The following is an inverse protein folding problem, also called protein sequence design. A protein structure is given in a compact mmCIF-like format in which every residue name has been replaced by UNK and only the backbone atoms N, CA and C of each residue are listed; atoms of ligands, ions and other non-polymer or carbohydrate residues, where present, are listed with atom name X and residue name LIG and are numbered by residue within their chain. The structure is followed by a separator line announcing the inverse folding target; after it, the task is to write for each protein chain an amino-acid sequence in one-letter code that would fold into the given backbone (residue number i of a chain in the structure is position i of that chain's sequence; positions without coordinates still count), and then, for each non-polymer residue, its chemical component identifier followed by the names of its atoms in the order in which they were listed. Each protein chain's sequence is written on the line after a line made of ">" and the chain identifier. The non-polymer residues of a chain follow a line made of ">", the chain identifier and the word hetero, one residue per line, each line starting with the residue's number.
data_IF_776276051482
#
_entry.id   IF_776276051482
#
_cell.length_a   1.000
_cell.length_b   1.000
_cell.length_c   1.000
_cell.angle_alpha   90.00
_cell.angle_beta   90.00
_cell.angle_gamma   90.00
#
_symmetry.space_group_name_H-M   'P 1'
#
loop_
_entity.id
_entity.type
_entity.pdbx_description
1 polymer ?
#
# COMPACT_ATOMS: atom_id res chain seq x y z
N UNK A 1 35.64 66.55 32.83
CA UNK A 1 34.95 65.74 31.48
C UNK A 1 36.23 64.77 31.31
N UNK A 2 36.00 62.96 32.23
CA UNK A 2 36.87 61.94 31.78
C UNK A 2 36.10 61.29 30.84
N UNK A 3 36.92 61.48 29.55
CA UNK A 3 36.80 61.00 28.62
C UNK A 3 37.34 59.33 29.16
N UNK A 4 36.16 58.38 29.21
CA UNK A 4 36.82 57.24 28.87
C UNK A 4 36.86 56.53 27.68
N UNK A 5 38.53 56.09 27.52
CA UNK A 5 39.21 55.41 26.37
C UNK A 5 38.37 54.03 26.07
N UNK A 6 37.81 54.09 25.05
CA UNK A 6 37.33 52.44 24.51
C UNK A 6 37.98 51.51 23.77
N UNK A 7 38.53 50.63 24.70
CA UNK A 7 39.62 49.62 24.23
C UNK A 7 38.99 49.40 22.94
N UNK A 8 39.86 49.68 22.07
CA UNK A 8 39.12 48.54 20.41
C UNK A 8 39.96 47.24 20.84
N UNK A 9 38.90 46.02 20.27
CA UNK A 9 38.72 44.89 20.01
C UNK A 9 40.20 44.40 18.78
N UNK A 10 41.33 43.45 19.38
CA UNK A 10 42.52 43.14 18.60
C UNK A 10 41.79 41.77 17.67
N UNK A 11 41.52 41.91 16.43
CA UNK A 11 41.72 40.67 15.70
C UNK A 11 42.18 39.45 16.13
N UNK A 12 43.18 39.58 16.93
CA UNK A 12 43.74 37.88 17.63
C UNK A 12 42.67 37.63 18.51
N UNK A 13 42.18 38.66 19.78
CA UNK A 13 41.01 38.75 20.80
C UNK A 13 39.54 37.91 19.78
N UNK A 14 39.62 38.50 18.48
CA UNK A 14 38.26 38.18 17.96
C UNK A 14 38.84 36.42 17.19
N UNK A 15 39.80 36.63 16.90
CA UNK A 15 40.25 34.72 16.26
C UNK A 15 40.61 33.78 16.71
N UNK A 16 40.94 34.38 18.51
CA UNK A 16 40.92 32.94 19.00
C UNK A 16 39.69 32.79 19.96
N UNK A 17 38.22 33.57 19.73
CA UNK A 17 37.49 33.63 20.22
C UNK A 17 36.53 32.19 19.11
N UNK A 18 36.40 32.94 18.05
CA UNK A 18 35.94 32.04 17.02
C UNK A 18 36.62 30.84 16.51
N UNK A 19 38.13 30.42 17.00
CA UNK A 19 38.08 29.32 17.31
C UNK A 19 38.05 28.41 18.05
N UNK A 20 37.81 28.89 19.32
CA UNK A 20 37.34 28.00 20.40
C UNK A 20 35.30 27.78 20.37
N UNK A 21 34.76 28.90 19.64
CA UNK A 21 33.46 28.32 19.26
C UNK A 21 33.34 27.71 18.42
N UNK A 22 34.24 27.38 17.29
CA UNK A 22 34.47 26.39 16.28
C UNK A 22 34.78 24.54 16.60
N UNK A 23 35.92 25.10 17.66
CA UNK A 23 36.35 23.57 18.36
C UNK A 23 34.75 23.31 19.27
N UNK A 24 34.19 24.00 20.05
CA UNK A 24 33.11 23.62 20.60
C UNK A 24 31.59 23.31 19.86
N UNK A 25 31.67 23.87 18.67
CA UNK A 25 30.59 23.49 17.98
C UNK A 25 31.11 22.26 17.26
N UNK A 26 32.22 22.00 17.10
CA UNK A 26 32.67 20.60 16.14
C UNK A 26 32.22 19.27 17.46
N UNK A 27 32.35 19.42 18.49
CA UNK A 27 32.34 18.58 19.83
C UNK A 27 30.79 18.31 20.53
N UNK A 28 29.81 19.32 20.13
CA UNK A 28 28.19 19.67 20.58
C UNK A 28 27.89 18.91 19.24
N UNK A 29 28.16 19.41 18.08
CA UNK A 29 27.00 19.02 17.15
C UNK A 29 26.14 17.15 16.61
N UNK A 30 27.24 16.35 17.12
CA UNK A 30 27.04 15.04 17.05
C UNK A 30 25.63 15.09 18.26
N UNK A 31 26.31 14.85 19.22
CA UNK A 31 25.48 14.91 20.64
C UNK A 31 24.88 15.51 20.12
N UNK A 32 24.56 16.87 20.18
CA UNK A 32 22.72 17.46 19.37
C UNK A 32 22.08 16.33 18.59
N UNK A 33 22.88 16.36 17.65
CA UNK A 33 21.77 15.17 16.71
C UNK A 33 21.45 13.95 17.21
N UNK A 34 22.23 13.45 17.29
CA UNK A 34 21.49 12.51 18.77
C UNK A 34 20.41 12.60 19.30
N UNK A 35 20.46 13.62 20.44
CA UNK A 35 19.22 13.82 21.47
C UNK A 35 18.40 14.52 20.64
N UNK A 36 18.16 15.30 19.54
CA UNK A 36 17.31 15.44 18.72
C UNK A 36 16.42 14.45 18.52
N UNK A 37 17.41 13.59 17.56
CA UNK A 37 16.41 12.30 17.61
C UNK A 37 15.42 11.89 18.31
N UNK A 38 16.25 11.39 19.45
CA UNK A 38 15.44 10.73 20.60
C UNK A 38 14.29 11.70 20.70
N UNK A 39 14.38 12.62 20.80
CA UNK A 39 13.27 13.97 21.34
C UNK A 39 11.91 13.80 19.94
N UNK A 40 12.49 13.51 18.67
CA UNK A 40 11.81 12.72 17.59
C UNK A 40 10.64 11.47 18.34
N UNK A 41 11.62 10.48 18.48
CA UNK A 41 10.90 9.68 19.17
C UNK A 41 9.98 9.14 20.03
N UNK A 42 10.09 10.02 20.91
CA UNK A 42 9.95 9.88 21.94
C UNK A 42 8.04 11.10 21.73
N UNK A 43 8.49 12.21 20.75
CA UNK A 43 7.04 12.70 20.42
C UNK A 43 6.55 12.33 19.31
N UNK A 44 7.34 11.36 18.46
CA UNK A 44 6.27 10.31 17.56
C UNK A 44 5.24 8.90 18.56
N UNK A 45 6.21 8.66 19.55
CA UNK A 45 5.30 7.79 20.52
C UNK A 45 4.18 8.20 21.63
N UNK A 46 3.85 9.67 21.57
CA UNK A 46 3.26 10.45 22.38
C UNK A 46 1.96 10.51 21.85
N UNK A 47 2.27 11.03 20.20
CA UNK A 47 1.14 10.82 19.20
C UNK A 47 0.41 9.71 19.08
N UNK A 48 1.30 9.00 18.44
CA UNK A 48 1.03 7.33 18.29
C UNK A 48 0.02 6.66 19.30
N UNK A 49 0.65 6.87 20.93
CA UNK A 49 -0.76 6.48 22.39
C UNK A 49 -1.86 7.70 22.10
N UNK A 50 -1.79 9.03 21.63
CA UNK A 50 -3.17 9.77 21.67
C UNK A 50 -3.98 9.06 20.74
N UNK A 51 -3.55 8.72 19.78
CA UNK A 51 -4.32 7.91 18.44
C UNK A 51 -4.67 6.84 18.80
N UNK A 52 -4.00 6.26 19.48
CA UNK A 52 -4.39 4.75 20.41
C UNK A 52 -5.72 4.95 21.15
N UNK A 53 -5.59 5.75 21.62
CA UNK A 53 -7.19 6.35 23.36
C UNK A 53 -7.61 6.77 22.35
N UNK A 54 -7.63 7.36 21.05
CA UNK A 54 -8.60 7.88 20.40
C UNK A 54 -9.31 6.93 19.49
N UNK A 55 -8.73 5.72 19.46
CA UNK A 55 -9.05 4.79 18.28
C UNK A 55 -10.04 4.04 19.44
N UNK A 56 -9.71 3.83 20.93
CA UNK A 56 -10.66 2.92 21.42
C UNK A 56 -11.98 3.75 21.86
N UNK A 57 -11.48 4.97 22.08
CA UNK A 57 -13.14 5.98 21.90
C UNK A 57 -13.91 6.19 20.98
N UNK A 58 -13.59 5.77 19.65
CA UNK A 58 -14.02 5.13 18.83
C UNK A 58 -14.51 4.17 18.59
N UNK A 59 -13.78 3.48 18.60
CA UNK A 59 -14.73 1.73 18.85
C UNK A 59 -15.78 1.68 20.00
N UNK A 60 -15.65 2.39 21.09
CA UNK A 60 -16.88 2.06 21.77
C UNK A 60 -17.89 2.58 21.36
N UNK A 61 -18.09 3.65 20.39
CA UNK A 61 -19.35 4.04 20.08
C UNK A 61 -19.71 3.27 18.39
N UNK A 62 -18.34 2.55 18.09
CA UNK A 62 -18.79 1.63 16.79
C UNK A 62 -18.67 0.09 16.91
N UNK A 63 -19.17 -0.11 17.56
CA UNK A 63 -19.51 -1.77 17.99
C UNK A 63 -17.72 -2.54 17.98
N UNK A 64 -17.16 -1.91 18.72
CA UNK A 64 -15.57 -2.56 19.31
C UNK A 64 -14.81 -2.67 18.05
N UNK A 65 -15.54 -2.09 16.91
CA UNK A 65 -14.28 -1.88 15.51
C UNK A 65 -13.09 -0.97 15.80
N UNK A 66 -12.34 -1.06 15.46
CA UNK A 66 -10.96 0.09 15.48
C UNK A 66 -11.71 1.07 14.23
N UNK A 67 -11.26 2.38 13.76
CA UNK A 67 -11.28 2.93 12.54
C UNK A 67 -11.68 2.06 11.10
N UNK A 68 -12.69 2.21 10.47
CA UNK A 68 -12.68 1.49 9.20
C UNK A 68 -13.46 2.72 7.99
N UNK A 69 -12.58 3.27 7.85
CA UNK A 69 -13.37 4.29 6.47
C UNK A 69 -13.91 2.97 4.85
N UNK A 70 -14.88 4.07 4.63
CA UNK A 70 -15.38 3.37 3.56
C UNK A 70 -16.61 2.76 3.70
N UNK A 71 -16.95 1.15 3.08
CA UNK A 71 -18.31 0.55 3.30
C UNK A 71 -17.52 -0.51 3.35
N UNK A 72 -18.70 -1.77 3.87
CA UNK A 72 -17.83 -2.97 4.09
C UNK A 72 -17.28 -3.88 3.68
N UNK A 73 -17.25 -3.62 2.77
CA UNK A 73 -16.13 -4.56 1.23
C UNK A 73 -15.05 -3.40 0.50
N UNK A 74 -15.06 -2.29 1.10
CA UNK A 74 -14.20 -1.33 0.49
C UNK A 74 -13.04 -1.67 0.25
N UNK A 75 -12.38 -1.47 -0.98
CA UNK A 75 -11.07 -1.81 -0.99
C UNK A 75 -10.34 -0.85 -1.09
N UNK A 76 -9.11 -0.52 -0.78
CA UNK A 76 -7.66 0.36 -0.42
C UNK A 76 -7.01 0.92 -1.50
N UNK A 77 -7.92 2.50 -1.69
CA UNK A 77 -7.64 3.15 -2.89
C UNK A 77 -7.87 4.65 -2.48
N UNK A 78 -7.51 5.79 -3.83
CA UNK A 78 -7.85 7.26 -3.41
C UNK A 78 -9.49 7.32 -2.95
N UNK A 79 -9.76 7.81 -2.23
CA UNK A 79 -10.97 8.67 -2.22
C UNK A 79 -11.37 9.50 -3.02
N UNK A 80 -12.09 9.31 -3.89
CA UNK A 80 -12.40 10.44 -5.06
C UNK A 80 -12.71 11.41 -4.62
N UNK A 81 -13.76 11.82 -3.40
CA UNK A 81 -14.61 12.70 -2.79
C UNK A 81 -14.92 13.28 -1.87
N UNK A 82 -13.17 13.66 -1.36
CA UNK A 82 -12.61 13.96 0.58
C UNK A 82 -14.13 14.55 0.78
N UNK A 83 -14.32 15.64 0.25
CA UNK A 83 -16.01 16.58 0.49
C UNK A 83 -17.27 16.22 0.35
N UNK A 84 -17.17 15.15 0.33
CA UNK A 84 -18.81 14.49 -0.22
C UNK A 84 -19.61 14.94 1.79
N UNK A 85 -20.72 15.00 1.31
CA UNK A 85 -21.85 15.32 2.23
C UNK A 85 -22.25 14.21 2.79
N UNK A 86 -22.32 13.44 2.42
CA UNK A 86 -22.51 11.98 2.94
C UNK A 86 -21.34 10.50 2.62
N UNK A 87 -20.51 9.98 3.65
CA UNK A 87 -20.34 8.64 3.96
C UNK A 87 -20.32 7.90 2.61
N UNK A 88 -21.32 8.02 1.95
CA UNK A 88 -21.61 6.89 0.90
C UNK A 88 -20.96 8.15 -0.75
N UNK A 89 -21.46 9.19 -0.60
CA UNK A 89 -20.98 9.93 -1.62
C UNK A 89 -18.95 10.36 -1.30
N UNK A 90 -18.44 10.27 -0.31
CA UNK A 90 -17.02 10.24 -0.11
C UNK A 90 -16.10 9.18 -0.59
N UNK A 91 -16.91 8.08 -0.05
CA UNK A 91 -16.23 6.99 -0.77
C UNK A 91 -16.43 6.08 -1.87
N UNK A 92 -18.01 6.45 -2.73
CA UNK A 92 -18.72 5.74 -3.89
C UNK A 92 -19.00 4.64 -3.41
N UNK A 93 -19.75 4.38 -2.53
CA UNK A 93 -20.39 3.12 -1.70
C UNK A 93 -21.54 2.74 -2.46
N UNK A 94 -21.83 1.84 -2.57
CA UNK A 94 -23.60 1.26 -3.23
C UNK A 94 -24.51 1.49 -2.60
N UNK A 95 -25.40 1.44 -2.72
CA UNK A 95 -26.89 1.77 -2.35
C UNK A 95 -27.08 0.88 -1.04
N UNK A 96 -26.67 -0.28 -0.94
CA UNK A 96 -26.64 -1.09 0.42
C UNK A 96 -25.13 -0.60 1.30
N UNK A 97 -24.57 -0.06 0.71
CA UNK A 97 -23.38 0.95 1.80
C UNK A 97 -22.27 -0.39 1.76
N UNK A 98 -22.10 -0.93 0.47
CA UNK A 98 -20.93 -1.73 0.49
C UNK A 98 -20.17 -1.18 -0.76
N UNK A 99 -18.92 -2.03 -0.81
CA UNK A 99 -18.09 -1.84 -1.65
C UNK A 99 -17.52 0.26 -1.62
N UNK A 100 -17.17 0.20 -2.58
CA UNK A 100 -16.17 1.91 -2.46
C UNK A 100 -14.65 1.51 -2.07
N UNK A 101 -14.12 2.83 -2.21
CA UNK A 101 -12.77 3.03 -1.89
C UNK A 101 -12.24 4.07 -1.19
N UNK A 102 -11.36 3.64 0.27
CA UNK A 102 -10.51 4.09 0.73
C UNK A 102 -9.21 3.78 0.86
N UNK A 103 -8.52 5.48 1.50
CA UNK A 103 -6.96 5.33 2.42
C UNK A 103 -7.05 4.64 3.34
N UNK A 104 -5.79 4.46 3.90
CA UNK A 104 -5.58 5.07 5.15
C UNK A 104 -5.38 5.77 5.76
N UNK A 105 -5.16 6.86 5.04
CA UNK A 105 -5.48 8.01 5.95
C UNK A 105 -6.64 9.07 6.10
N UNK A 106 -7.90 8.51 5.40
CA UNK A 106 -8.79 8.38 5.68
C UNK A 106 -9.83 7.83 6.85
N UNK A 107 -8.95 6.47 7.12
CA UNK A 107 -9.02 5.89 8.61
C UNK A 107 -8.96 6.67 9.86
N UNK A 108 -7.64 7.08 9.71
CA UNK A 108 -7.04 7.89 10.77
C UNK A 108 -8.00 9.25 10.64
N UNK A 109 -8.74 10.10 9.57
CA UNK A 109 -9.52 11.70 9.49
C UNK A 109 -10.46 11.06 10.49
N UNK A 110 -11.06 9.61 9.95
CA UNK A 110 -12.83 8.88 11.42
C UNK A 110 -12.17 9.73 12.66
N UNK A 111 -10.80 9.58 13.63
CA UNK A 111 -10.34 10.35 14.64
C UNK A 111 -10.35 11.64 14.68
N UNK A 112 -10.02 12.64 13.50
CA UNK A 112 -10.63 13.98 13.43
C UNK A 112 -11.44 13.90 13.32
N UNK A 113 -12.44 13.38 12.96
CA UNK A 113 -14.02 13.89 12.74
C UNK A 113 -14.86 12.95 13.80
N UNK A 114 -14.80 11.85 14.44
CA UNK A 114 -15.21 11.85 15.49
C UNK A 114 -14.67 11.49 17.14
N UNK A 115 -13.29 11.83 17.33
CA UNK A 115 -12.69 11.17 17.99
C UNK A 115 -11.74 12.95 18.80
N UNK A 116 -12.47 14.16 17.90
CA UNK A 116 -11.73 15.20 18.23
C UNK A 116 -10.41 15.05 18.07
N UNK A 117 -9.28 14.27 17.38
CA UNK A 117 -7.71 14.20 17.35
C UNK A 117 -7.39 15.54 16.46
N UNK A 118 -6.45 16.28 16.70
CA UNK A 118 -5.78 17.14 15.72
C UNK A 118 -5.16 16.39 14.57
N UNK A 119 -5.13 17.12 13.32
CA UNK A 119 -4.28 16.83 12.35
C UNK A 119 -2.74 16.38 12.87
N UNK A 120 -2.21 17.53 13.20
CA UNK A 120 -1.09 17.68 14.32
C UNK A 120 -0.59 16.27 14.67
N UNK A 121 -1.48 15.69 15.62
CA UNK A 121 -0.91 14.70 15.92
C UNK A 121 -0.99 13.23 15.33
N UNK A 122 -1.18 13.47 13.92
CA UNK A 122 -0.44 12.23 13.17
C UNK A 122 0.75 12.31 11.75
N UNK A 123 1.37 13.63 12.40
CA UNK A 123 2.65 13.94 11.83
C UNK A 123 3.96 13.47 13.14
N UNK A 124 4.82 12.49 12.18
CA UNK A 124 6.39 12.66 13.39
C UNK A 124 7.23 13.61 12.66
N UNK A 125 7.95 14.35 13.48
CA UNK A 125 8.80 15.13 13.53
C UNK A 125 10.25 14.44 12.26
N UNK A 126 10.34 13.63 12.96
CA UNK A 126 11.38 12.35 11.82
C UNK A 126 10.52 12.04 10.80
N UNK A 127 9.96 12.23 10.47
CA UNK A 127 9.34 11.97 8.87
C UNK A 127 9.27 12.90 8.13
N UNK A 128 10.30 13.20 7.14
CA UNK A 128 10.58 14.26 6.04
C UNK A 128 9.85 14.13 5.14
N UNK A 129 9.31 15.79 4.65
CA UNK A 129 7.91 15.52 3.72
C UNK A 129 6.64 15.67 3.97
N UNK A 130 6.92 15.02 4.96
CA UNK A 130 5.03 15.04 5.83
C UNK A 130 4.76 16.75 6.72
N UNK A 131 3.72 16.84 6.48
CA UNK A 131 3.29 18.07 7.33
C UNK A 131 1.70 18.46 7.67
N UNK A 132 1.56 19.25 8.67
CA UNK A 132 0.07 19.14 9.74
C UNK A 132 -0.90 19.45 8.44
N UNK A 133 -1.69 18.67 8.21
CA UNK A 133 -2.81 19.34 7.52
C UNK A 133 -3.22 20.05 7.77
N UNK A 134 -3.86 21.52 6.97
CA UNK A 134 -4.24 22.48 6.96
C UNK A 134 -6.00 22.97 6.32
N UNK A 135 -6.67 23.72 6.47
CA UNK A 135 -8.05 23.77 5.41
C UNK A 135 -7.49 24.90 4.79
N UNK A 136 -6.58 25.81 5.29
CA UNK A 136 -6.44 27.24 4.80
C UNK A 136 -5.33 26.54 3.56
N UNK A 137 -4.36 25.48 3.50
CA UNK A 137 -3.64 25.03 2.36
C UNK A 137 -4.11 24.19 0.90
N UNK A 138 -5.73 24.05 1.39
CA UNK A 138 -6.59 24.05 0.15
C UNK A 138 -7.33 24.84 -0.32
N UNK A 139 -7.04 26.46 0.34
CA UNK A 139 -8.36 27.12 -0.04
C UNK A 139 -9.57 26.91 0.54
N UNK A 140 -9.90 26.54 1.13
CA UNK A 140 -11.42 25.72 1.59
C UNK A 140 -11.86 26.86 2.52
N UNK A 141 -12.86 27.56 2.31
CA UNK A 141 -13.59 28.74 3.27
C UNK A 141 -15.10 27.97 3.40
N UNK A 142 -15.35 28.30 4.69
CA UNK A 142 -16.69 27.87 5.39
C UNK A 142 -16.96 26.44 5.31
N UNK A 143 -15.91 25.55 5.43
CA UNK A 143 -15.71 24.29 5.91
C UNK A 143 -15.18 23.60 7.07
N UNK A 144 -15.35 23.00 7.81
CA UNK A 144 -14.63 22.53 9.24
C UNK A 144 -14.34 21.52 8.80
N UNK A 145 -13.37 21.18 9.93
CA UNK A 145 -12.36 19.36 9.90
C UNK A 145 -13.48 18.39 9.79
N UNK A 146 -14.87 18.48 10.16
CA UNK A 146 -15.95 17.46 10.77
C UNK A 146 -16.51 17.65 9.31
N UNK A 147 -16.43 18.33 8.40
CA UNK A 147 -16.92 18.13 6.70
C UNK A 147 -16.50 17.32 6.24
N UNK A 148 -15.10 16.91 6.17
CA UNK A 148 -13.88 16.49 6.03
C UNK A 148 -13.85 14.61 5.75
N UNK A 149 -13.61 14.26 5.12
CA UNK A 149 -13.53 12.44 5.14
C UNK A 149 -12.49 12.00 5.05
N UNK A 150 -11.04 12.78 4.40
CA UNK A 150 -9.62 12.32 4.25
C UNK A 150 -8.97 13.85 4.50
N UNK A 151 -7.41 14.02 5.02
CA UNK A 151 -6.88 14.69 4.86
C UNK A 151 -6.41 15.17 3.60
N UNK A 152 -7.64 15.08 2.29
CA UNK A 152 -7.42 16.13 1.04
C UNK A 152 -7.26 15.55 -0.10
N UNK A 153 -6.73 15.34 -1.43
CA UNK A 153 -6.86 14.47 -2.28
C UNK A 153 -6.26 13.52 -2.20
N UNK A 154 -5.79 12.45 -2.35
CA UNK A 154 -5.08 11.45 -2.71
C UNK A 154 -3.94 11.65 -3.63
N UNK A 155 -2.45 10.52 -3.88
CA UNK A 155 -1.54 10.60 -4.66
C UNK A 155 -0.57 11.96 -4.29
N UNK A 156 0.50 11.46 -5.73
CA UNK A 156 1.84 12.60 -5.29
C UNK A 156 1.40 14.15 -5.04
N UNK A 157 0.31 14.74 -6.26
CA UNK A 157 -0.02 15.88 -6.01
C UNK A 157 -0.37 15.77 -4.94
N UNK A 158 -1.32 15.62 -4.16
CA UNK A 158 -2.43 15.09 -2.90
C UNK A 158 -1.33 15.87 -1.71
N UNK A 159 -2.70 15.81 -0.89
CA UNK A 159 -2.15 16.29 0.69
C UNK A 159 -2.38 15.79 1.46
N UNK A 160 -3.23 13.83 1.16
CA UNK A 160 -3.62 13.05 2.19
C UNK A 160 -2.43 11.99 2.26
N UNK A 161 -1.70 11.61 1.50
CA UNK A 161 -0.27 10.86 2.09
C UNK A 161 0.55 11.56 2.40
N UNK A 162 0.62 12.88 2.41
CA UNK A 162 1.46 13.82 3.02
C UNK A 162 1.68 14.40 4.78
N UNK A 163 0.14 14.33 4.88
CA UNK A 163 -0.66 14.18 6.37
C UNK A 163 -1.03 13.19 7.43
N UNK A 164 -0.40 12.00 6.67
CA UNK A 164 -0.02 10.94 8.15
C UNK A 164 1.39 10.41 8.56
N UNK A 165 1.92 10.46 9.13
CA UNK A 165 3.46 9.87 9.44
C UNK A 165 3.23 8.28 9.92
N UNK A 166 1.85 7.77 10.25
CA UNK A 166 1.76 6.17 10.53
C UNK A 166 1.56 5.40 9.28
N UNK A 167 1.61 4.20 9.77
CA UNK A 167 0.94 2.90 8.72
C UNK A 167 -0.22 2.31 10.11
N UNK A 168 -0.96 1.94 9.33
CA UNK A 168 -1.98 1.29 10.60
C UNK A 168 -2.58 0.09 9.62
N UNK A 169 -2.92 -0.83 10.46
CA UNK A 169 -3.25 -1.95 10.17
C UNK A 169 -4.51 -2.43 8.56
N UNK A 170 -4.33 -2.88 7.86
CA UNK A 170 -5.00 -2.70 6.64
C UNK A 170 -6.39 -3.05 6.68
N UNK A 171 -7.76 -2.57 6.97
CA UNK A 171 -8.80 -2.80 7.29
C UNK A 171 -9.68 -3.49 6.26
N UNK A 172 -9.05 -3.17 5.25
CA UNK A 172 -9.56 -3.24 3.59
C UNK A 172 -9.57 -4.57 2.83
N UNK A 173 -10.54 -5.48 2.56
CA UNK A 173 -10.52 -6.40 2.02
C UNK A 173 -10.24 -7.57 2.88
N UNK A 174 -10.48 -7.36 4.18
CA UNK A 174 -9.54 -8.19 5.06
C UNK A 174 -10.78 -9.04 6.04
N UNK A 175 -10.85 -10.44 5.71
CA UNK A 175 -10.79 -11.36 6.24
C UNK A 175 -10.92 -11.62 7.94
N UNK A 176 -10.46 -10.72 8.48
CA UNK A 176 -9.87 -10.76 9.97
C UNK A 176 -9.94 -9.33 10.57
N UNK A 177 -11.53 -8.92 10.46
CA UNK A 177 -11.36 -7.26 11.20
C UNK A 177 -11.16 -7.59 12.72
N UNK A 178 -10.34 -6.37 12.71
CA UNK A 178 -9.26 -5.83 13.80
C UNK A 178 -10.71 -5.45 15.04
N UNK A 179 -10.49 -5.63 16.14
CA UNK A 179 -11.84 -5.54 16.83
C UNK A 179 -11.22 -5.52 18.38
N UNK A 180 -11.58 -4.81 19.40
CA UNK A 180 -10.74 -4.50 20.42
C UNK A 180 -10.57 -5.93 21.37
N UNK A 181 -11.11 -6.82 20.98
CA UNK A 181 -10.99 -8.09 21.50
C UNK A 181 -10.19 -8.99 21.12
N UNK A 182 -9.43 -8.57 19.85
CA UNK A 182 -8.29 -9.38 19.59
C UNK A 182 -6.89 -9.12 20.60
N UNK A 183 -5.73 -10.02 20.46
CA UNK A 183 -4.40 -10.33 21.24
C UNK A 183 -4.36 -8.84 21.22
N UNK A 184 -3.40 -8.74 22.93
CA UNK A 184 -3.26 -6.94 23.30
C UNK A 184 -2.13 -6.86 22.67
N UNK A 185 -0.88 -7.90 22.36
CA UNK A 185 -0.07 -7.73 21.39
C UNK A 185 0.11 -7.45 20.20
N UNK A 186 -1.03 -7.67 19.66
CA UNK A 186 -1.03 -7.41 18.33
C UNK A 186 -0.79 -5.75 17.57
N UNK A 187 -0.13 -5.46 17.05
CA UNK A 187 0.53 -3.81 16.48
C UNK A 187 -0.78 -3.65 15.76
N UNK A 188 -0.84 -2.80 15.76
CA UNK A 188 -2.26 -1.70 15.21
C UNK A 188 -1.52 -0.76 14.11
N UNK A 189 -0.88 0.04 14.97
CA UNK A 189 -0.33 1.06 14.13
C UNK A 189 1.11 1.28 14.31
N UNK A 190 2.04 2.26 12.75
CA UNK A 190 3.48 2.48 13.78
C UNK A 190 3.35 3.40 12.72
N UNK A 191 4.94 3.94 12.65
CA UNK A 191 5.61 4.91 11.96
C UNK A 191 5.36 4.41 10.53
N UNK A 192 5.86 4.50 9.62
CA UNK A 192 5.34 4.70 8.32
C UNK A 192 6.24 2.89 8.08
N UNK A 193 5.61 2.34 6.92
CA UNK A 193 6.28 1.37 6.56
C UNK A 193 7.37 1.59 5.12
N UNK A 194 8.53 0.94 5.52
CA UNK A 194 9.61 0.80 4.90
C UNK A 194 9.47 0.57 3.35
N UNK A 195 8.55 -0.58 3.53
CA UNK A 195 8.35 -0.81 1.89
C UNK A 195 7.50 -0.27 0.95
N UNK A 196 6.99 0.69 1.16
CA UNK A 196 5.86 1.64 0.26
C UNK A 196 6.21 2.91 0.48
N UNK A 197 6.57 3.94 -0.49
CA UNK A 197 7.18 4.58 -1.45
C UNK A 197 6.39 6.14 -0.55
N UNK A 198 7.15 7.08 0.19
CA UNK A 198 6.41 7.79 1.07
C UNK A 198 7.04 9.72 0.85
N UNK A 199 6.72 10.06 1.07
CA UNK A 199 6.95 11.76 1.00
C UNK A 199 8.58 12.28 1.61
N UNK A 200 8.92 11.24 2.23
CA UNK A 200 10.41 10.91 2.60
C UNK A 200 11.49 10.42 1.22
N UNK A 201 10.79 9.51 0.49
CA UNK A 201 11.74 9.54 -0.61
C UNK A 201 10.82 7.96 -1.00
N UNK A 202 11.69 6.65 -1.91
CA UNK A 202 11.79 5.90 -2.65
C UNK A 202 11.63 4.83 -1.52
N UNK A 203 10.43 3.71 -1.30
CA UNK A 203 10.66 2.53 -0.58
C UNK A 203 12.27 1.81 -0.26
N UNK A 204 12.35 1.08 0.71
CA UNK A 204 13.14 0.50 0.62
C UNK A 204 13.28 -0.85 -0.65
N UNK A 205 13.86 -1.29 -0.71
CA UNK A 205 14.50 -2.74 -1.70
C UNK A 205 13.91 -3.56 -0.49
N UNK A 206 12.77 -4.25 -0.69
CA UNK A 206 12.55 -5.62 0.16
C UNK A 206 13.31 -6.70 -0.10
N UNK A 207 14.50 -6.64 -1.13
CA UNK A 207 15.48 -8.02 -1.36
C UNK A 207 16.39 -7.90 -0.74
N UNK A 208 16.95 -6.42 0.35
CA UNK A 208 18.12 -6.42 1.05
C UNK A 208 17.52 -6.42 2.49
N UNK A 209 15.91 -6.61 2.62
CA UNK A 209 15.82 -6.69 4.27
C UNK A 209 15.86 -8.56 4.27
N UNK A 210 16.58 -8.70 5.48
CA UNK A 210 16.88 -9.95 6.17
C UNK A 210 17.05 -10.28 7.61
N UNK A 211 15.84 -10.91 8.17
CA UNK A 211 15.77 -10.59 9.64
C UNK A 211 17.11 -11.43 10.35
N UNK A 212 17.89 -10.75 11.16
CA UNK A 212 18.64 -11.47 12.06
C UNK A 212 18.62 -12.81 13.04
N UNK A 213 17.44 -13.24 12.76
CA UNK A 213 17.15 -14.42 13.63
C UNK A 213 17.55 -15.90 12.42
N UNK A 214 17.70 -16.78 13.26
CA UNK A 214 18.21 -18.43 12.68
C UNK A 214 17.28 -19.06 11.67
N UNK A 215 18.05 -19.54 11.01
CA UNK A 215 17.12 -19.79 9.32
C UNK A 215 16.74 -18.55 8.09
N UNK A 216 16.84 -17.36 8.63
CA UNK A 216 16.87 -16.42 7.73
C UNK A 216 18.03 -16.34 6.84
N UNK A 217 19.32 -16.28 7.51
CA UNK A 217 20.73 -15.66 7.00
C UNK A 217 20.92 -13.76 7.00
N UNK A 218 20.69 -13.64 7.77
CA UNK A 218 20.60 -12.31 8.07
C UNK A 218 21.14 -11.52 8.91
N UNK A 219 21.63 -10.20 9.45
CA UNK A 219 22.81 -9.68 10.11
C UNK A 219 21.48 -8.58 10.92
N UNK A 220 22.39 -7.86 12.48
CA UNK A 220 21.80 -7.14 12.48
C UNK A 220 21.53 -5.53 11.31
N UNK A 221 22.84 -5.31 10.36
CA UNK A 221 22.43 -4.30 9.49
C UNK A 221 21.45 -4.95 8.61
N UNK A 222 21.33 -5.57 8.00
CA UNK A 222 20.35 -6.23 7.19
C UNK A 222 18.71 -6.20 7.29
N UNK A 223 18.75 -6.64 9.24
CA UNK A 223 17.50 -6.44 9.41
C UNK A 223 17.08 -5.15 9.89
N UNK A 224 17.62 -4.08 9.97
CA UNK A 224 17.53 -2.73 9.75
C UNK A 224 16.84 -1.95 8.33
N UNK A 225 16.24 -2.65 7.34
CA UNK A 225 16.22 -2.41 6.23
C UNK A 225 14.66 -2.97 6.56
N UNK A 226 14.08 -3.61 7.11
CA UNK A 226 12.90 -3.64 7.54
C UNK A 226 11.83 -2.89 8.59
N UNK A 227 13.07 -1.73 9.08
CA UNK A 227 12.53 -0.60 10.12
C UNK A 227 12.40 0.38 9.58
N UNK A 228 11.10 1.57 10.14
CA UNK A 228 11.02 2.56 9.29
C UNK A 228 12.18 4.02 9.08
N UNK A 229 12.18 4.42 8.09
CA UNK A 229 12.24 5.54 7.52
C UNK A 229 12.81 6.88 8.10
N UNK A 230 11.63 7.13 9.32
CA UNK A 230 11.46 8.36 9.95
C UNK A 230 12.43 8.41 11.21
N UNK A 231 12.77 7.25 11.71
CA UNK A 231 13.84 7.14 12.84
C UNK A 231 15.33 6.57 11.84
N UNK A 232 15.61 6.92 10.74
CA UNK A 232 17.01 6.42 10.13
C UNK A 232 16.95 4.63 10.17
N UNK A 233 16.04 4.21 10.21
CA UNK A 233 16.22 2.65 10.11
C UNK A 233 16.53 1.89 11.56
N UNK A 234 16.62 2.38 12.82
CA UNK A 234 17.25 2.01 13.89
C UNK A 234 16.15 1.76 14.53
N UNK A 235 15.06 1.86 13.81
CA UNK A 235 13.35 1.03 14.82
C UNK A 235 12.40 1.99 14.20
N UNK A 236 11.16 1.56 15.18
CA UNK A 236 9.99 2.40 15.17
C UNK A 236 9.54 2.65 15.83
N UNK A 237 8.50 3.68 16.56
CA UNK A 237 7.56 3.44 17.18
C UNK A 237 6.29 2.25 17.06
N UNK A 238 6.06 1.47 17.86
CA UNK A 238 4.75 0.58 17.58
C UNK A 238 3.71 0.89 18.50
N UNK A 239 2.23 0.90 18.40
CA UNK A 239 1.39 1.27 18.98
C UNK A 239 0.34 -0.39 19.27
N UNK A 240 0.26 -1.33 19.91
CA UNK A 240 -0.15 -2.78 19.94
C UNK A 240 -1.27 -2.12 20.60
N UNK A 241 -2.58 -3.09 20.41
CA UNK A 241 -4.25 -3.34 20.63
C UNK A 241 -4.58 -2.67 22.04
N UNK A 242 -3.79 -3.11 23.08
CA UNK A 242 -3.55 -2.75 24.23
C UNK A 242 -3.62 -0.91 24.47
N UNK A 243 -2.75 -0.33 23.46
CA UNK A 243 -2.74 1.06 23.09
C UNK A 243 -1.49 1.58 24.35
N UNK A 244 -0.58 0.64 23.97
CA UNK A 244 0.62 0.67 24.95
C UNK A 244 1.67 1.14 23.51
N UNK A 245 2.48 1.99 23.75
CA UNK A 245 3.42 1.89 22.21
C UNK A 245 4.54 1.97 23.15
N UNK A 246 5.66 1.00 21.91
CA UNK A 246 7.41 1.00 22.37
C UNK A 246 7.97 1.09 21.25
N UNK A 247 9.02 1.43 21.17
CA UNK A 247 10.05 1.44 20.51
C UNK A 247 11.09 0.27 19.91
N UNK A 248 10.46 -0.39 19.00
CA UNK A 248 10.50 -1.66 18.46
C UNK A 248 11.97 -1.36 17.62
N UNK A 249 13.08 -2.35 18.00
CA UNK A 249 14.27 -2.46 16.96
C UNK A 249 13.99 -3.27 15.83
N UNK A 250 13.29 -3.98 15.92
CA UNK A 250 12.74 -4.90 14.43
C UNK A 250 11.39 -4.87 14.40
N UNK A 251 11.15 -4.67 13.01
CA UNK A 251 9.94 -5.11 12.69
C UNK A 251 9.39 -6.15 12.47
N UNK A 252 9.77 -7.32 13.07
CA UNK A 252 8.87 -8.63 13.01
C UNK A 252 9.01 -8.27 15.04
N UNK A 253 7.93 -8.02 15.70
CA UNK A 253 7.50 -7.22 17.21
C UNK A 253 6.26 -7.59 17.36
N UNK A 254 5.34 -7.76 16.24
CA UNK A 254 3.88 -8.42 16.84
C UNK A 254 3.70 -10.01 17.23
N UNK A 255 2.71 -10.35 17.53
CA UNK A 255 2.28 -11.45 18.24
C UNK A 255 2.64 -13.15 17.35
N UNK A 256 3.79 -14.14 18.11
CA UNK A 256 4.50 -14.84 17.63
C UNK A 256 5.38 -14.02 16.06
N UNK A 257 5.87 -13.08 16.52
CA UNK A 257 7.52 -12.32 15.86
C UNK A 257 6.59 -12.18 14.73
N UNK A 258 5.49 -11.72 14.02
CA UNK A 258 5.22 -11.41 13.03
C UNK A 258 5.60 -10.22 12.70
N UNK A 259 6.36 -9.84 11.18
CA UNK A 259 6.73 -8.84 10.74
C UNK A 259 5.46 -7.46 10.36
N UNK A 260 5.29 -6.52 11.25
CA UNK A 260 4.28 -5.78 11.22
C UNK A 260 4.17 -4.97 9.82
N UNK A 261 5.00 -5.30 8.73
CA UNK A 261 5.28 -4.13 7.68
C UNK A 261 4.87 -4.95 6.08
N UNK A 262 4.71 -6.41 6.64
CA UNK A 262 4.84 -7.51 5.44
C UNK A 262 3.68 -7.96 5.61
N UNK A 263 2.64 -8.81 4.56
CA UNK A 263 1.93 -9.55 4.74
C UNK A 263 2.59 -11.08 5.05
N UNK A 264 1.72 -12.50 5.33
CA UNK A 264 2.25 -13.02 6.11
C UNK A 264 2.05 -14.23 4.72
N UNK A 265 3.49 -14.93 4.66
CA UNK A 265 3.22 -16.38 3.79
C UNK A 265 2.06 -17.84 4.18
N UNK A 266 1.89 -17.26 5.65
CA UNK A 266 1.16 -18.40 6.23
C UNK A 266 -0.35 -17.85 6.51
N UNK A 267 -0.90 -19.15 6.25
CA UNK A 267 -2.59 -18.69 6.58
C UNK A 267 -3.14 -18.47 7.65
N UNK A 268 -2.35 -19.18 8.72
CA UNK A 268 -2.79 -19.28 10.33
C UNK A 268 -1.79 -18.99 11.41
N UNK A 269 -0.45 -18.24 11.40
CA UNK A 269 0.80 -17.92 12.28
C UNK A 269 1.10 -16.74 11.44
N UNK A 270 1.99 -15.53 12.59
CA UNK A 270 3.09 -14.87 12.07
C UNK A 270 4.10 -15.35 11.24
N UNK A 271 4.57 -14.34 10.66
CA UNK A 271 5.50 -14.31 9.11
C UNK A 271 6.71 -13.43 10.04
N UNK A 272 8.10 -13.24 10.38
CA UNK A 272 8.74 -12.97 10.30
C UNK A 272 9.34 -12.09 9.28
N UNK A 273 9.31 -12.93 8.00
CA UNK A 273 9.65 -12.27 6.81
C UNK A 273 8.62 -12.06 5.94
N UNK A 274 7.80 -12.28 6.25
CA UNK A 274 6.31 -11.90 5.06
C UNK A 274 6.76 -12.07 3.39
N UNK A 275 5.79 -11.08 3.14
CA UNK A 275 5.62 -10.69 1.74
C UNK A 275 5.36 -8.92 1.76
N UNK A 276 6.43 -8.87 0.19
CA UNK A 276 6.33 -7.45 0.13
C UNK A 276 4.74 -6.88 0.39
N UNK A 277 4.53 -5.85 0.38
CA UNK A 277 3.18 -4.84 0.49
C UNK A 277 3.15 -4.59 -0.99
N UNK A 278 2.12 -5.17 -1.16
CA UNK A 278 1.94 -4.59 -2.87
C UNK A 278 0.28 -3.94 -2.76
N UNK A 279 -0.49 -2.77 -2.53
CA UNK A 279 -1.51 -2.16 -2.64
C UNK A 279 -2.28 -2.53 -3.03
N UNK A 280 -2.00 -2.97 -4.38
CA UNK A 280 -3.30 -3.68 -5.29
C UNK A 280 -3.78 -5.39 -4.80
N UNK A 281 -3.08 -5.72 -4.09
CA UNK A 281 -3.61 -7.23 -3.33
C UNK A 281 -2.97 -7.91 -2.53
N UNK A 282 -2.43 -6.99 -1.53
CA UNK A 282 -1.34 -7.89 -0.24
C UNK A 282 -2.96 -7.08 0.49
N UNK A 283 -3.10 -8.41 1.60
CA UNK A 283 -3.83 -8.74 2.49
C UNK A 283 -3.62 -9.54 3.93
N UNK A 284 -4.19 -8.98 4.88
CA UNK A 284 -3.83 -10.21 6.14
C UNK A 284 -4.29 -11.51 5.64
N UNK A 285 -3.16 -12.44 6.17
CA UNK A 285 -3.00 -13.86 5.45
C UNK A 285 -3.74 -14.50 6.93
N UNK A 286 -3.91 -13.67 7.77
CA UNK A 286 -3.72 -15.00 9.24
C UNK A 286 -4.61 -14.09 10.33
N UNK A 287 -5.30 -14.23 11.16
CA UNK A 287 -5.55 -13.96 12.60
C UNK A 287 -4.34 -13.03 13.06
N UNK A 288 -3.05 -13.14 13.16
CA UNK A 288 -2.40 -12.98 13.82
C UNK A 288 -1.22 -12.18 12.99
N UNK A 289 -1.30 -12.03 11.11
CA UNK A 289 -0.74 -11.32 11.07
C UNK A 289 -1.22 -9.60 10.73
N UNK A 290 -0.33 -8.82 11.56
CA UNK A 290 -0.15 -7.64 11.79
C UNK A 290 0.42 -6.78 10.42
N UNK A 291 -0.21 -6.28 9.54
CA UNK A 291 -0.25 -5.73 8.20
C UNK A 291 -0.28 -4.52 8.24
N UNK A 292 0.54 -3.56 8.86
CA UNK A 292 0.52 -2.30 8.41
C UNK A 292 1.36 -1.69 7.70
N UNK A 293 0.34 -0.67 7.02
CA UNK A 293 0.13 0.11 5.52
C UNK A 293 -0.11 1.22 5.78
N UNK A 294 0.81 2.30 5.11
CA UNK A 294 0.16 3.80 4.81
C UNK A 294 0.03 4.00 3.29
N UNK A 295 -0.67 4.95 3.24
CA UNK A 295 -1.17 5.07 1.90
C UNK A 295 0.09 5.83 0.91
N UNK A 296 0.45 4.85 -0.49
CA UNK A 296 1.33 5.48 -1.36
C UNK A 296 1.37 6.63 -1.94
N UNK A 297 2.59 7.35 -2.45
CA UNK A 297 2.54 8.61 -3.38
C UNK A 297 1.72 8.35 -4.85
N UNK A 298 1.56 7.14 -5.15
CA UNK A 298 0.84 6.63 -6.46
C UNK A 298 -0.23 5.04 -6.07
N UNK A 299 -0.87 5.06 -5.56
CA UNK A 299 -1.72 4.70 -5.63
C UNK A 299 -1.72 3.35 -6.62
N UNK A 300 -1.10 2.38 -7.39
CA UNK A 300 -1.12 1.83 -8.03
C UNK A 300 -2.25 1.76 -8.78
N UNK A 301 -2.97 1.97 -9.87
CA UNK A 301 -3.81 1.62 -10.28
C UNK A 301 -4.61 -0.07 -10.36
N UNK A 302 -5.11 -0.16 -9.85
CA UNK A 302 -5.02 -1.75 -9.60
C UNK A 302 -5.24 -2.03 -11.15
N UNK A 303 -3.69 -2.78 -11.24
CA UNK A 303 -3.27 -2.62 -12.68
C UNK A 303 -4.52 -3.09 -13.37
N UNK A 304 -4.95 -2.32 -14.06
CA UNK A 304 -6.22 -2.80 -15.01
C UNK A 304 -5.82 -4.10 -15.93
N UNK A 305 -5.71 -5.23 -15.36
CA UNK A 305 -5.12 -6.65 -15.93
C UNK A 305 -6.00 -6.66 -17.26
N UNK A 306 -4.98 -5.77 -18.12
CA UNK A 306 -5.58 -6.25 -19.76
C UNK A 306 -4.52 -6.25 -20.57
N UNK A 307 -5.02 -6.61 -21.78
CA UNK A 307 -4.71 -7.27 -22.88
C UNK A 307 -3.96 -5.70 -23.90
N UNK A 308 -3.33 -6.19 -24.48
CA UNK A 308 -3.10 -5.35 -25.70
C UNK A 308 -4.20 -5.65 -26.77
N UNK A 309 -4.50 -3.98 -27.72
CA UNK A 309 -5.47 -4.24 -28.66
C UNK A 309 -5.93 -5.60 -29.41
N UNK A 310 -4.38 -5.67 -29.83
CA UNK A 310 -4.61 -7.21 -30.94
C UNK A 310 -4.49 -8.40 -30.09
N UNK A 311 -4.64 -8.76 -29.36
CA UNK A 311 -4.68 -9.80 -28.32
C UNK A 311 -5.59 -10.56 -28.74
N UNK A 312 -5.96 -12.04 -29.31
CA UNK A 312 -6.55 -13.09 -30.00
C UNK A 312 -7.44 -13.10 -28.66
N UNK A 313 -8.92 -13.00 -28.92
CA UNK A 313 -9.78 -13.82 -27.46
C UNK A 313 -11.04 -14.57 -28.37
N UNK A 314 -11.16 -15.76 -27.53
CA UNK A 314 -11.86 -16.74 -27.72
C UNK A 314 -13.40 -15.97 -28.28
N UNK A 315 -13.91 -15.69 -29.05
CA UNK A 315 -15.24 -15.26 -29.19
C UNK A 315 -16.44 -15.25 -30.45
N UNK A 316 -17.51 -15.84 -29.98
CA UNK A 316 -18.48 -16.30 -31.18
C UNK A 316 -17.84 -17.79 -31.71
N UNK A 317 -17.08 -18.20 -31.04
CA UNK A 317 -16.39 -19.37 -31.76
C UNK A 317 -15.18 -19.36 -32.47
N UNK A 318 -14.83 -18.42 -32.58
CA UNK A 318 -13.91 -18.04 -33.24
C UNK A 318 -13.10 -16.91 -32.42
N UNK A 319 -11.45 -16.82 -33.50
CA UNK A 319 -10.46 -15.70 -32.89
C UNK A 319 -10.72 -14.53 -33.22
N UNK A 320 -11.00 -13.72 -32.05
CA UNK A 320 -11.14 -12.16 -32.26
C UNK A 320 -10.21 -10.50 -31.98
N UNK A 321 -9.31 -9.83 -32.50
CA UNK A 321 -8.59 -9.21 -31.76
C UNK A 321 -9.40 -8.76 -30.27
N UNK A 322 -9.05 -8.96 -29.16
CA UNK A 322 -10.02 -8.19 -27.74
C UNK A 322 -10.47 -7.16 -27.80
N UNK A 323 -9.76 -6.03 -28.84
CA UNK A 323 -10.56 -4.40 -29.23
C UNK A 323 -11.74 -4.68 -29.95
N UNK A 324 -11.98 -5.44 -30.54
CA UNK A 324 -13.01 -5.89 -31.37
C UNK A 324 -14.39 -6.41 -30.36
N UNK A 325 -14.10 -7.17 -29.16
CA UNK A 325 -15.11 -7.66 -28.73
C UNK A 325 -16.39 -6.31 -28.29
N UNK A 326 -17.58 -7.06 -28.22
CA UNK A 326 -18.71 -6.28 -27.77
C UNK A 326 -19.60 -7.06 -26.77
N UNK A 327 -20.38 -6.24 -25.86
CA UNK A 327 -21.60 -6.63 -25.02
C UNK A 327 -22.35 -7.82 -25.96
N UNK A 328 -22.52 -8.65 -25.16
CA UNK A 328 -23.45 -9.89 -25.56
C UNK A 328 -23.08 -11.20 -26.08
N UNK A 329 -21.76 -10.93 -27.06
CA UNK A 329 -20.96 -11.82 -28.01
C UNK A 329 -20.87 -13.00 -27.05
N UNK A 330 -21.06 -14.26 -27.45
CA UNK A 330 -20.66 -15.25 -26.61
C UNK A 330 -19.40 -15.57 -26.66
N UNK A 331 -18.99 -15.92 -25.29
CA UNK A 331 -17.57 -16.13 -24.82
C UNK A 331 -17.38 -17.72 -24.28
N UNK A 332 -16.31 -18.40 -24.51
CA UNK A 332 -15.99 -19.49 -24.07
C UNK A 332 -15.46 -19.89 -22.90
N UNK A 333 -15.67 -20.17 -21.92
CA UNK A 333 -15.10 -20.58 -20.58
C UNK A 333 -14.84 -21.56 -20.59
N UNK A 334 -13.68 -21.80 -19.72
CA UNK A 334 -13.00 -23.20 -19.74
C UNK A 334 -14.22 -23.71 -18.04
N UNK A 335 -14.57 -25.08 -18.76
CA UNK A 335 -15.13 -25.69 -16.81
C UNK A 335 -13.93 -26.13 -16.16
N UNK A 336 -13.27 -25.02 -15.78
CA UNK A 336 -12.81 -25.00 -14.41
C UNK A 336 -13.82 -26.27 -13.50
N UNK A 337 -15.39 -25.64 -13.38
CA UNK A 337 -15.72 -26.70 -12.42
C UNK A 337 -16.90 -27.60 -13.34
N UNK A 338 -16.46 -28.70 -13.30
CA UNK A 338 -17.36 -30.02 -13.89
C UNK A 338 -18.49 -29.55 -14.38
N UNK A 339 -19.45 -28.33 -13.95
CA UNK A 339 -20.81 -27.94 -14.04
C UNK A 339 -20.73 -26.89 -15.51
N UNK A 340 -19.30 -26.10 -16.16
CA UNK A 340 -19.69 -25.20 -16.63
C UNK A 340 -19.29 -25.98 -18.45
N UNK A 341 -18.82 -26.81 -17.96
CA UNK A 341 -18.79 -27.81 -19.49
C UNK A 341 -19.76 -27.24 -20.65
N UNK A 342 -19.28 -26.40 -21.44
CA UNK A 342 -20.34 -25.99 -23.03
C UNK A 342 -21.04 -25.35 -22.81
N UNK A 343 -21.29 -24.06 -21.81
CA UNK A 343 -22.45 -22.94 -21.57
C UNK A 343 -21.33 -21.78 -22.47
N UNK A 344 -21.93 -21.40 -23.56
CA UNK A 344 -21.10 -20.19 -24.40
C UNK A 344 -21.92 -19.14 -23.22
N UNK A 345 -21.02 -18.18 -22.05
CA UNK A 345 -21.67 -17.15 -21.39
C UNK A 345 -21.28 -15.90 -22.00
N UNK A 346 -21.93 -15.28 -21.72
CA UNK A 346 -21.85 -13.68 -22.81
C UNK A 346 -20.99 -12.71 -22.09
N UNK A 347 -20.42 -11.44 -22.98
CA UNK A 347 -19.25 -10.23 -22.62
C UNK A 347 -20.72 -9.54 -22.03
N UNK A 348 -21.03 -9.58 -20.35
CA UNK A 348 -21.09 -7.84 -19.51
C UNK A 348 -21.06 -7.14 -19.88
N UNK A 349 -19.36 -6.32 -20.15
CA UNK A 349 -18.97 -5.60 -20.30
C UNK A 349 -17.51 -6.10 -20.84
N UNK A 350 -16.86 -4.73 -21.94
CA UNK A 350 -15.60 -4.55 -22.35
C UNK A 350 -15.33 -3.23 -21.61
N UNK A 351 -14.20 -3.51 -21.02
CA UNK A 351 -13.07 -2.51 -20.24
C UNK A 351 -12.35 -2.00 -21.40
N UNK A 352 -12.15 -0.47 -21.74
CA UNK A 352 -11.03 -0.83 -22.93
C UNK A 352 -10.57 0.88 -22.41
N UNK A 353 -9.34 1.05 -21.82
CA UNK A 353 -8.48 1.78 -21.29
C UNK A 353 -7.39 2.40 -22.53
N UNK A 354 -7.25 3.72 -22.52
CA UNK A 354 -6.36 4.18 -22.71
C UNK A 354 -5.08 4.96 -21.82
N UNK A 355 -3.93 4.88 -22.17
CA UNK A 355 -3.06 5.57 -21.51
C UNK A 355 -1.61 5.09 -21.50
N UNK A 356 -0.82 4.98 -20.46
CA UNK A 356 1.16 5.06 -20.17
C UNK A 356 0.64 4.01 -19.31
N UNK A 357 1.09 2.43 -19.21
CA UNK A 357 1.34 1.35 -18.66
C UNK A 357 2.45 0.82 -18.15
N UNK A 358 3.04 1.37 -16.71
CA UNK A 358 4.36 0.75 -16.21
C UNK A 358 4.52 -0.34 -16.41
N UNK A 359 3.73 -1.35 -16.18
CA UNK A 359 3.96 -2.28 -15.77
C UNK A 359 3.30 -3.25 -17.32
N UNK A 360 4.45 -3.64 -18.37
CA UNK A 360 4.14 -4.54 -19.20
C UNK A 360 4.74 -6.10 -19.14
N UNK A 361 4.21 -6.94 -19.70
CA UNK A 361 4.98 -7.99 -19.72
C UNK A 361 4.78 -8.52 -21.16
N UNK A 362 5.34 -9.43 -21.53
CA UNK A 362 5.26 -10.54 -22.84
C UNK A 362 5.27 -11.68 -22.17
N UNK A 363 4.21 -12.52 -22.60
CA UNK A 363 4.23 -14.29 -22.30
C UNK A 363 4.96 -14.61 -23.38
N UNK A 364 5.77 -15.48 -23.37
CA UNK A 364 5.95 -16.33 -24.82
C UNK A 364 5.38 -17.71 -24.79
N UNK A 365 4.63 -18.15 -25.33
CA UNK A 365 4.11 -19.10 -25.42
C UNK A 365 5.40 -20.19 -26.05
N UNK A 366 5.20 -21.56 -26.05
CA UNK A 366 6.02 -23.02 -26.77
C UNK A 366 5.21 -22.89 -28.40
N UNK A 367 4.20 -22.32 -29.03
CA UNK A 367 3.54 -22.02 -30.10
C UNK A 367 4.38 -20.91 -30.75
N UNK A 368 5.05 -20.18 -29.79
CA UNK A 368 5.53 -18.79 -30.42
C UNK A 368 4.99 -17.42 -30.23
N UNK A 369 3.43 -17.77 -29.84
CA UNK A 369 2.42 -16.79 -29.51
C UNK A 369 3.00 -15.84 -28.16
N UNK A 370 2.96 -14.75 -28.45
CA UNK A 370 3.50 -13.80 -27.37
C UNK A 370 2.66 -12.84 -27.04
N UNK A 371 1.48 -12.95 -25.51
CA UNK A 371 0.58 -12.32 -24.88
C UNK A 371 1.19 -11.20 -24.57
N UNK A 372 1.06 -10.52 -24.90
CA UNK A 372 1.43 -8.65 -24.39
C UNK A 372 -0.03 -8.27 -23.42
N UNK A 373 0.68 -8.15 -21.95
CA UNK A 373 -0.33 -8.22 -20.94
C UNK A 373 0.45 -6.86 -19.68
N UNK A 374 -0.69 -6.35 -19.17
CA UNK A 374 -0.24 -4.79 -18.44
C UNK A 374 -1.08 -5.27 -17.15
N UNK A 375 0.05 -4.80 -15.95
CA UNK A 375 -0.53 -5.23 -15.13
C UNK A 375 -0.20 -6.75 -14.32
N UNK A 376 -1.18 -7.14 -13.31
CA UNK A 376 -0.66 -8.45 -12.60
C UNK A 376 -1.82 -9.39 -13.14
N UNK A 377 -1.76 -9.53 -14.53
CA UNK A 377 -3.40 -10.71 -14.56
C UNK A 377 -3.24 -11.65 -14.09
N UNK A 378 -4.23 -12.37 -14.20
CA UNK A 378 -3.98 -14.05 -13.49
C UNK A 378 -4.02 -14.98 -14.60
N UNK A 379 -3.26 -15.82 -14.91
CA UNK A 379 -3.23 -17.18 -15.38
C UNK A 379 -3.55 -18.28 -14.94
N UNK A 380 -4.37 -18.88 -14.80
CA UNK A 380 -4.91 -20.37 -14.34
C UNK A 380 -3.58 -21.52 -14.72
N UNK A 381 -2.99 -22.10 -13.89
CA UNK A 381 -2.19 -22.96 -13.64
C UNK A 381 -2.34 -24.66 -14.30
N UNK A 382 -1.84 -25.24 -15.09
CA UNK A 382 -2.41 -26.86 -15.48
C UNK A 382 -2.57 -27.48 -14.07
N UNK A 383 -2.28 -27.21 -12.66
CA UNK A 383 -2.35 -27.81 -11.45
C UNK A 383 -3.37 -27.30 -11.14
N UNK A 384 -4.40 -26.16 -11.60
CA UNK A 384 -5.80 -25.90 -10.87
C UNK A 384 -5.52 -24.52 -10.32
N UNK A 385 -4.63 -23.64 -9.86
CA UNK A 385 -3.81 -22.59 -9.18
C UNK A 385 -3.61 -21.43 -10.02
N UNK A 386 -4.18 -20.07 -9.58
CA UNK A 386 -4.12 -19.23 -10.24
C UNK A 386 -2.61 -18.52 -9.73
N UNK A 387 -2.01 -17.80 -11.22
CA UNK A 387 -0.79 -17.22 -10.68
C UNK A 387 -0.83 -15.71 -11.23
N UNK A 388 -0.40 -14.76 -11.26
CA UNK A 388 -0.37 -13.65 -11.53
C UNK A 388 0.86 -13.84 -12.52
N UNK A 389 1.23 -13.12 -13.64
CA UNK A 389 1.99 -12.98 -14.97
C UNK A 389 3.63 -13.03 -14.36
N UNK A 390 3.68 -12.15 -13.25
CA UNK A 390 4.88 -11.60 -12.62
C UNK A 390 5.84 -12.64 -11.68
N UNK A 391 4.55 -14.36 -11.13
CA UNK A 391 5.25 -14.76 -11.05
C UNK A 391 5.24 -16.28 -11.84
N UNK A 392 4.43 -15.94 -13.05
CA UNK A 392 5.14 -17.05 -14.46
C UNK A 392 6.94 -16.90 -15.10
N UNK A 393 7.30 -17.82 -14.81
CA UNK A 393 8.82 -18.09 -15.49
C UNK A 393 8.64 -19.16 -16.48
N UNK A 394 9.76 -19.47 -17.32
CA UNK A 394 9.90 -20.28 -17.94
C UNK A 394 9.71 -21.53 -17.30
N UNK A 395 8.87 -22.87 -18.43
CA UNK A 395 8.47 -23.75 -17.53
C UNK A 395 7.26 -23.83 -17.41
N UNK A 396 6.44 -22.48 -16.64
CA UNK A 396 4.88 -22.59 -15.99
C UNK A 396 4.58 -23.27 -17.32
N UNK A 397 3.23 -23.96 -16.70
CA UNK A 397 2.39 -24.52 -17.94
C UNK A 397 1.07 -24.17 -17.32
N UNK A 398 0.24 -23.23 -18.91
CA UNK A 398 -0.88 -22.92 -18.24
C UNK A 398 -1.87 -23.81 -19.25
N UNK A 399 -2.87 -24.29 -18.28
CA UNK A 399 -4.18 -24.44 -18.39
C UNK A 399 -4.91 -23.80 -19.92
N UNK A 400 -5.59 -24.27 -20.72
CA UNK A 400 -5.81 -23.79 -22.09
C UNK A 400 -7.20 -24.83 -22.17
N UNK A 401 -7.98 -24.20 -23.11
CA UNK A 401 -9.57 -24.73 -23.47
C UNK A 401 -8.85 -26.06 -24.36
N UNK A 402 -8.12 -26.75 -24.94
CA UNK A 402 -7.84 -28.65 -25.31
C UNK A 402 -6.45 -28.58 -24.52
N UNK A 403 -5.02 -28.23 -24.43
CA UNK A 403 -4.39 -29.10 -23.68
C UNK A 403 -3.66 -27.77 -23.34
N UNK A 404 -2.95 -28.32 -22.07
CA UNK A 404 -2.02 -27.14 -21.59
C UNK A 404 -0.97 -26.55 -22.52
N UNK A 405 -0.63 -25.27 -22.24
CA UNK A 405 0.54 -24.92 -22.96
C UNK A 405 1.95 -24.74 -22.24
N UNK A 406 3.19 -24.36 -22.80
CA UNK A 406 4.07 -23.94 -21.81
C UNK A 406 4.63 -23.07 -22.04
N UNK A 407 4.96 -21.70 -20.93
CA UNK A 407 5.27 -20.77 -21.16
C UNK A 407 7.17 -20.88 -21.16
N UNK A 408 7.94 -20.45 -22.11
CA UNK A 408 9.29 -20.19 -22.60
C UNK A 408 9.59 -19.45 -21.85
N UNK A 409 9.32 -17.75 -22.08
CA UNK A 409 9.75 -16.80 -21.57
C UNK A 409 8.78 -16.01 -20.92
N UNK A 410 8.90 -14.98 -19.71
CA UNK A 410 8.33 -13.96 -19.14
C UNK A 410 9.39 -13.09 -19.23
N UNK A 411 8.87 -11.94 -20.69
CA UNK A 411 9.56 -10.70 -20.56
C UNK A 411 8.92 -9.52 -19.69
N UNK A 412 9.30 -8.96 -18.59
CA UNK A 412 9.11 -7.85 -17.97
C UNK A 412 9.40 -6.09 -19.64
N UNK A 413 8.77 -5.49 -19.64
CA UNK A 413 9.05 -4.54 -20.46
C UNK A 413 9.91 -3.84 -19.27
N UNK A 414 11.41 -2.84 -20.27
CA UNK A 414 11.90 -1.74 -19.52
C UNK A 414 11.39 -0.06 -19.73
N UNK A 415 10.40 -0.23 -20.86
CA UNK A 415 9.57 1.25 -20.96
C UNK A 415 8.18 0.86 -20.95
N UNK A 416 7.66 1.89 -20.16
CA UNK A 416 5.78 1.73 -20.03
C UNK A 416 5.11 1.09 -21.79
N UNK A 417 4.49 0.52 -21.29
CA UNK A 417 3.07 0.21 -22.70
C UNK A 417 2.37 1.48 -22.92
N UNK A 418 2.35 2.46 -24.09
CA UNK A 418 1.44 3.34 -24.17
C UNK A 418 0.51 2.99 -25.49
N UNK A 419 -0.37 3.02 -25.27
CA UNK A 419 -1.97 2.37 -26.18
C UNK A 419 -2.95 2.51 -25.54
N UNK A 420 -3.92 1.76 -26.06
CA UNK A 420 -5.46 1.24 -25.40
C UNK A 420 -5.05 -0.20 -25.22
N UNK A 421 -5.61 -0.42 -23.82
CA UNK A 421 -5.77 -2.23 -23.49
C UNK A 421 -7.17 -2.49 -22.86
N UNK A 422 -7.57 -3.54 -23.15
CA UNK A 422 -8.70 -4.33 -23.39
C UNK A 422 -8.80 -5.08 -22.01
N UNK A 423 -10.01 -5.80 -21.83
CA UNK A 423 -10.21 -6.59 -20.49
C UNK A 423 -11.80 -6.84 -20.61
N UNK A 424 -12.21 -8.19 -20.72
CA UNK A 424 -13.56 -8.52 -20.47
C UNK A 424 -14.28 -8.94 -19.59
N UNK A 425 -15.17 -9.04 -18.95
CA UNK A 425 -15.85 -8.95 -17.75
C UNK A 425 -17.44 -9.99 -18.32
N UNK A 426 -17.32 -11.24 -18.13
CA UNK A 426 -18.31 -12.42 -18.21
C UNK A 426 -19.55 -12.14 -17.58
N UNK A 427 -20.74 -12.64 -18.25
CA UNK A 427 -22.16 -12.64 -17.07
C UNK A 427 -21.91 -14.01 -16.49
N UNK A 428 -21.56 -14.92 -15.24
CA UNK A 428 -21.62 -15.60 -14.39
C UNK A 428 -20.49 -16.18 -14.19
N UNK A 429 -19.45 -15.75 -15.11
CA UNK A 429 -18.05 -16.22 -14.93
C UNK A 429 -16.69 -14.85 -14.64
N UNK A 430 -15.44 -15.33 -14.04
CA UNK A 430 -14.76 -14.92 -14.14
C UNK A 430 -13.45 -14.53 -14.83
N UNK A 431 -13.74 -15.47 -15.59
CA UNK A 431 -12.34 -16.20 -16.47
C UNK A 431 -12.77 -16.26 -17.89
N UNK A 432 -11.74 -15.92 -19.10
CA UNK A 432 -12.67 -16.35 -20.32
C UNK A 432 -11.13 -16.67 -20.93
N UNK A 433 -11.16 -17.18 -22.25
CA UNK A 433 -9.67 -17.55 -23.18
C UNK A 433 -9.29 -16.40 -23.85
N UNK A 434 -7.99 -16.33 -24.12
CA UNK A 434 -6.85 -15.58 -24.42
C UNK A 434 -6.09 -16.55 -25.15
N UNK A 435 -5.44 -15.77 -26.46
CA UNK A 435 -4.50 -16.55 -27.29
C UNK A 435 -4.34 -17.40 -28.37
N UNK A 436 -3.97 -17.73 -29.19
CA UNK A 436 -4.45 -18.62 -30.31
C UNK A 436 -4.42 -20.34 -29.23
N UNK A 437 -3.55 -20.35 -28.89
CA UNK A 437 -3.49 -21.75 -27.52
C UNK A 437 -5.33 -21.65 -26.73
N UNK A 438 -5.82 -20.40 -26.60
CA UNK A 438 -6.95 -20.50 -25.83
C UNK A 438 -6.17 -20.51 -24.13
N UNK A 439 -5.49 -19.84 -23.67
CA UNK A 439 -4.81 -19.98 -21.98
C UNK A 439 -6.05 -19.08 -21.57
N UNK A 440 -6.65 -19.49 -20.31
CA UNK A 440 -7.46 -19.46 -19.66
C UNK A 440 -6.85 -18.54 -18.65
N UNK A 441 -7.59 -17.21 -18.59
CA UNK A 441 -7.36 -15.68 -17.83
C UNK A 441 -8.54 -15.22 -17.03
N UNK A 442 -8.10 -14.47 -15.88
CA UNK A 442 -9.42 -14.18 -15.06
C UNK A 442 -8.56 -12.42 -14.70
N UNK A 443 -9.71 -11.48 -14.88
CA UNK A 443 -9.35 -10.71 -13.84
C UNK A 443 -9.53 -10.04 -12.21
N UNK A 444 -9.35 -9.76 -11.90
CA UNK A 444 -9.65 -9.51 -10.06
C UNK A 444 -10.65 -9.57 -9.61
#
# INVERSE_FOLDING_TARGET
>A
GTTMRRKGFTLVELLVVIAIIALLMGILMPALSRVRQLAFRLTCGTNLSGVGKAMLIYANDYEDELPKAGGRSSTWGPVNNYQGATRAQAFSLQADGSQGKATISSCFYLLVKYAEVTPKSFICKGDSGTSEFKLADLGLTGVELIDLWDFGTPGANGTAYKSSSYSYHLPFNNPYALTVSSEPGFAVAADRNPFINSPAGAATDFATFKPDMTGYGGTTETAKYGNALAHQQEGQNVMFLDTHVEFEKRSYCSVEDDNIYTSSRYDNAGDVLGTKPDAASSVPRARKDSFLVHDPDVFPNKGRTCFAAGTPAWIDGGLVPIAHAAVGQAVGVAGVDRMAAGRSLRIERVDAHEGVFPEAYTVILEDGEGLCVVGSHLFLLDCGRWARVENLHAGSVLQTHERPVRVLAVIRHNTPYVGTVYNLKIQDADHYFVGLAGVVVRDY
#
